data_IF_382516622582
#
_entry.id   IF_382516622582
#
_cell.length_a   1.000
_cell.length_b   1.000
_cell.length_c   1.000
_cell.angle_alpha   90.00
_cell.angle_beta   90.00
_cell.angle_gamma   90.00
#
_symmetry.space_group_name_H-M   'P 1'
#
loop_
_entity.id
_entity.type
_entity.pdbx_description
1 polymer ?
#
# COMPACT_ATOMS: atom_id res chain seq x y z
N UNK A 1 1.23 -9.60 -6.61
CA UNK A 1 2.17 -8.97 -7.57
C UNK A 1 2.26 -7.45 -7.26
N UNK A 2 1.68 -6.91 -6.53
CA UNK A 2 2.63 -5.30 -6.62
C UNK A 2 3.58 -5.28 -4.96
N UNK A 3 3.37 -6.37 -3.86
CA UNK A 3 3.76 -6.81 -3.25
C UNK A 3 5.08 -7.16 -3.45
N UNK A 4 5.42 -7.67 -4.48
CA UNK A 4 6.78 -8.32 -4.84
C UNK A 4 7.68 -7.44 -5.52
N UNK A 5 7.10 -6.30 -6.39
CA UNK A 5 8.06 -4.74 -6.49
C UNK A 5 8.37 -4.30 -5.42
N UNK A 6 7.29 -3.90 -4.20
CA UNK A 6 7.74 -3.41 -3.56
C UNK A 6 8.88 -4.46 -2.69
N UNK A 7 8.81 -5.56 -2.19
CA UNK A 7 9.95 -6.06 -1.82
C UNK A 7 11.48 -6.17 -2.42
N UNK A 8 10.86 -6.27 -3.81
CA UNK A 8 12.47 -6.24 -4.91
C UNK A 8 12.84 -5.01 -4.92
N UNK A 9 12.33 -3.88 -4.52
CA UNK A 9 12.73 -2.33 -5.15
C UNK A 9 13.32 -2.14 -2.95
N UNK A 10 13.05 -3.52 -2.25
CA UNK A 10 13.62 -2.46 -1.10
C UNK A 10 12.81 -1.65 -0.34
N UNK A 11 11.25 -1.50 -0.54
CA UNK A 11 10.57 -0.40 -0.24
C UNK A 11 9.06 -1.23 1.18
N UNK A 12 9.83 -2.19 1.61
CA UNK A 12 8.55 -2.72 2.58
C UNK A 12 8.02 -1.88 2.99
N UNK A 13 8.74 -0.72 4.21
CA UNK A 13 8.29 -0.12 5.30
C UNK A 13 7.25 0.58 4.24
N UNK A 14 6.90 1.06 2.87
CA UNK A 14 6.34 2.01 2.16
C UNK A 14 4.49 1.41 3.15
N UNK A 15 4.12 0.48 2.09
CA UNK A 15 2.79 0.22 2.55
C UNK A 15 2.85 0.10 4.04
N UNK A 16 3.39 0.26 5.16
CA UNK A 16 3.12 0.52 6.43
C UNK A 16 3.80 1.80 6.87
N UNK A 17 3.89 2.57 6.38
CA UNK A 17 3.84 4.08 6.33
C UNK A 17 2.46 4.57 5.82
N UNK A 18 2.24 4.13 4.72
CA UNK A 18 1.12 4.25 4.28
C UNK A 18 -0.15 3.91 4.66
N UNK A 19 -0.07 2.66 5.57
CA UNK A 19 -1.27 2.28 6.48
C UNK A 19 -0.95 3.02 7.79
N UNK A 20 0.06 3.64 8.53
CA UNK A 20 -0.25 4.53 9.59
C UNK A 20 -0.53 5.86 9.45
N UNK A 21 0.06 6.30 7.81
CA UNK A 21 -0.83 7.82 7.48
C UNK A 21 -2.33 7.87 7.18
N UNK A 22 -3.07 6.63 6.90
CA UNK A 22 -4.31 6.65 6.59
C UNK A 22 -5.37 7.50 8.07
N UNK A 23 -4.98 7.11 8.94
CA UNK A 23 -5.23 8.07 10.23
C UNK A 23 -5.21 9.27 9.94
N UNK A 24 -4.03 9.87 9.51
CA UNK A 24 -3.63 11.13 9.48
C UNK A 24 -4.75 12.03 7.93
N UNK A 25 -4.93 10.84 6.95
CA UNK A 25 -6.21 11.41 6.19
C UNK A 25 -7.47 11.15 6.78
N UNK A 26 -7.75 10.61 7.60
CA UNK A 26 -9.27 10.50 8.28
C UNK A 26 -9.20 11.70 8.94
N UNK A 27 -8.13 11.89 9.82
CA UNK A 27 -8.12 13.11 10.61
C UNK A 27 -8.25 14.71 9.81
N UNK A 28 -7.56 14.75 9.17
CA UNK A 28 -7.78 15.75 8.22
C UNK A 28 -9.35 15.88 7.16
N UNK A 29 -9.73 15.03 6.79
CA UNK A 29 -10.62 14.94 5.81
C UNK A 29 -12.22 15.08 7.25
N UNK A 30 -11.93 14.91 8.49
CA UNK A 30 -12.84 15.03 9.06
C UNK A 30 -13.00 16.23 9.52
N UNK A 31 -11.44 17.25 9.71
CA UNK A 31 -11.10 18.92 9.83
C UNK A 31 -11.69 19.68 9.16
N UNK A 32 -11.25 18.92 7.34
CA UNK A 32 -11.57 20.00 6.09
C UNK A 32 -13.64 19.36 6.32
N UNK A 33 -14.45 18.83 6.65
CA UNK A 33 -15.60 18.77 6.31
C UNK A 33 -15.98 17.42 5.20
N UNK A 34 -14.92 16.81 4.92
CA UNK A 34 -15.25 15.53 3.96
C UNK A 34 -16.21 14.76 4.48
N UNK A 35 -17.18 14.21 4.25
CA UNK A 35 -18.38 13.44 4.74
C UNK A 35 -17.74 11.91 4.26
N UNK A 36 -16.73 11.68 3.20
CA UNK A 36 -16.11 10.05 2.82
C UNK A 36 -14.98 10.03 3.53
N UNK A 37 -15.00 9.43 4.86
CA UNK A 37 -13.48 9.08 4.84
C UNK A 37 -12.68 8.10 4.29
N UNK A 38 -13.10 6.94 3.37
CA UNK A 38 -12.12 6.59 2.37
C UNK A 38 -12.19 7.44 1.26
N UNK A 39 -12.45 8.76 0.65
CA UNK A 39 -12.06 9.73 0.27
C UNK A 39 -10.82 10.49 0.69
N UNK A 40 -11.29 10.92 1.90
CA UNK A 40 -9.96 11.31 2.17
C UNK A 40 -8.66 10.49 2.57
N UNK A 41 -8.41 9.82 3.04
CA UNK A 41 -8.00 8.83 3.07
C UNK A 41 -6.82 8.41 1.58
N UNK A 42 -7.85 8.20 0.63
CA UNK A 42 -7.11 8.09 -0.73
C UNK A 42 -6.34 9.60 -0.92
N UNK A 43 -7.10 10.26 -1.14
CA UNK A 43 -6.05 11.91 -1.36
C UNK A 43 -5.20 12.09 -0.51
N UNK A 44 -5.16 11.62 0.54
CA UNK A 44 -4.08 12.00 1.69
C UNK A 44 -2.84 10.62 0.98
N UNK A 45 -2.88 9.92 1.04
CA UNK A 45 -2.36 8.64 0.44
C UNK A 45 -1.43 8.96 -0.42
N UNK A 46 -2.35 9.20 -1.66
CA UNK A 46 -1.61 9.91 -2.79
C UNK A 46 -0.61 11.40 -3.09
N UNK A 47 -1.15 12.26 -2.53
CA UNK A 47 -0.28 13.33 -1.41
C UNK A 47 1.20 12.71 -0.77
N UNK A 48 1.03 11.62 0.01
CA UNK A 48 1.95 11.52 0.97
C UNK A 48 3.05 10.46 0.22
N UNK A 49 2.62 9.43 -0.51
CA UNK A 49 3.28 8.50 -1.26
C UNK A 49 4.12 9.35 -2.69
N UNK A 50 3.42 10.66 -3.27
CA UNK A 50 4.70 11.13 -3.81
C UNK A 50 5.39 12.27 -2.86
N UNK A 51 5.09 12.79 -2.18
CA UNK A 51 5.79 13.43 -1.48
C UNK A 51 7.13 12.33 -0.81
N UNK A 52 7.31 11.06 -0.31
CA UNK A 52 7.78 10.03 0.17
C UNK A 52 8.90 9.90 -1.15
N UNK A 53 8.01 9.85 -2.48
CA UNK A 53 9.03 9.11 -3.68
C UNK A 53 9.79 10.43 -4.14
N UNK A 54 9.66 11.99 -4.02
CA UNK A 54 10.04 12.97 -4.30
C UNK A 54 11.39 13.00 -2.80
N UNK A 55 11.76 12.71 -2.05
CA UNK A 55 12.31 12.75 -1.05
C UNK A 55 12.88 11.72 -0.76
N UNK A 56 12.99 10.59 -1.06
CA UNK A 56 13.37 9.26 -1.45
C UNK A 56 14.75 9.80 -2.74
N UNK A 57 14.25 10.37 -4.07
CA UNK A 57 14.84 10.68 -4.67
C UNK A 57 16.64 11.67 -4.74
N UNK A 58 15.88 12.47 -3.65
CA UNK A 58 17.46 13.34 -2.57
C UNK A 58 18.44 12.48 -2.63
N UNK A 59 18.40 10.94 -2.22
CA UNK A 59 19.15 10.92 -1.82
C UNK A 59 19.90 11.01 -0.05
N UNK A 60 18.84 12.14 0.52
CA UNK A 60 19.99 12.51 2.09
C UNK A 60 19.84 11.11 3.17
N UNK A 61 18.96 10.41 2.60
CA UNK A 61 19.58 9.09 3.97
C UNK A 61 18.97 7.92 3.41
N UNK A 62 18.68 7.00 4.28
CA UNK A 62 18.29 5.41 3.69
C UNK A 62 16.69 5.45 3.67
N UNK A 63 16.60 5.15 2.72
CA UNK A 63 14.97 5.12 2.06
C UNK A 63 14.20 4.42 3.74
N UNK A 64 14.56 3.55 4.21
CA UNK A 64 13.85 3.29 5.39
C UNK A 64 13.57 4.44 6.45
N UNK A 65 14.80 4.94 6.65
CA UNK A 65 14.53 6.45 7.59
C UNK A 65 13.51 7.10 7.52
N UNK A 66 13.75 7.58 6.16
CA UNK A 66 12.84 8.77 5.62
C UNK A 66 11.19 8.03 5.72
N UNK A 67 10.99 6.98 5.63
CA UNK A 67 9.45 6.29 5.24
C UNK A 67 9.50 6.12 6.47
N UNK A 68 10.40 6.33 7.61
CA UNK A 68 10.05 5.71 9.27
C UNK A 68 9.12 7.41 9.73
N UNK A 69 10.47 8.24 9.79
CA UNK A 69 10.52 9.80 10.29
C UNK A 69 9.35 10.25 9.45
N UNK A 70 8.46 10.02 8.63
CA UNK A 70 7.39 10.25 7.64
C UNK A 70 6.21 9.84 8.22
N UNK A 71 6.20 8.23 8.15
CA UNK A 71 5.22 7.97 8.77
C UNK A 71 4.60 7.68 10.13
N UNK A 72 5.95 8.16 11.37
CA UNK A 72 5.42 8.67 12.68
C UNK A 72 5.47 9.83 12.43
N UNK A 73 5.62 11.03 11.95
CA UNK A 73 5.41 12.60 11.55
C UNK A 73 3.71 12.54 11.68
N UNK A 74 3.52 11.80 10.38
CA UNK A 74 1.91 11.46 9.98
C UNK A 74 1.37 10.93 11.01
N UNK A 75 1.73 10.24 11.57
CA UNK A 75 0.51 9.57 12.46
C UNK A 75 0.60 10.29 13.69
N UNK A 76 1.75 11.02 14.49
CA UNK A 76 1.27 11.94 15.16
C UNK A 76 0.17 13.25 15.44
N UNK A 77 0.09 13.64 13.68
CA UNK A 77 -0.58 14.81 13.77
C UNK A 77 -1.57 14.39 13.45
N UNK A 78 -2.16 13.23 12.90
CA UNK A 78 -3.35 12.45 12.60
C UNK A 78 -4.61 12.60 13.97
N UNK A 79 -3.04 11.56 15.27
CA UNK A 79 -3.28 11.29 16.61
C UNK A 79 -3.88 12.55 16.95
N UNK A 80 -2.86 13.45 17.23
CA UNK A 80 -3.06 15.27 17.58
C UNK A 80 -4.64 16.05 17.14
N UNK A 81 -4.69 15.51 15.62
CA UNK A 81 -6.17 16.14 15.16
C UNK A 81 -7.40 15.59 15.74
N UNK A 82 -7.17 13.84 15.99
CA UNK A 82 -8.76 13.10 16.38
C UNK A 82 -8.35 13.18 17.88
N UNK A 83 -7.90 13.26 18.40
CA UNK A 83 -7.50 13.66 20.07
C UNK A 83 -7.90 15.09 20.31
N UNK A 84 -8.10 16.06 19.80
CA UNK A 84 -8.67 17.45 19.56
C UNK A 84 -10.12 17.10 19.45
N UNK A 85 -10.57 16.51 17.98
CA UNK A 85 -11.65 16.56 17.85
C UNK A 85 -12.97 15.20 18.79
N UNK A 86 -12.40 14.80 19.73
CA UNK A 86 -12.90 13.77 20.77
C UNK A 86 -13.71 12.60 19.67
N UNK A 87 -12.90 12.63 18.42
CA UNK A 87 -13.59 11.58 17.63
C UNK A 87 -12.79 9.85 17.20
N UNK A 88 -11.92 10.22 18.12
CA UNK A 88 -10.75 8.41 18.00
C UNK A 88 -11.62 7.59 18.05
N UNK A 89 -12.57 7.35 18.81
CA UNK A 89 -13.24 6.02 19.16
C UNK A 89 -13.73 5.47 17.94
N UNK A 90 -14.54 6.41 17.17
CA UNK A 90 -15.13 5.90 15.71
C UNK A 90 -14.18 5.39 15.02
N UNK A 91 -12.65 6.18 14.79
CA UNK A 91 -12.02 5.30 13.58
C UNK A 91 -11.34 4.62 14.58
N UNK A 92 -11.16 3.85 15.58
CA UNK A 92 -9.97 2.64 16.09
C UNK A 92 -10.81 1.37 15.38
N UNK A 93 -11.85 1.10 14.94
CA UNK A 93 -12.34 0.24 13.79
C UNK A 93 -11.40 0.29 12.52
N UNK A 94 -11.29 1.10 12.06
CA UNK A 94 -10.50 0.67 10.89
C UNK A 94 -9.00 0.65 11.14
N UNK A 95 -8.30 0.35 12.71
CA UNK A 95 -7.08 -0.15 12.96
C UNK A 95 -7.15 -2.20 12.83
N UNK A 96 -8.45 -2.66 12.54
CA UNK A 96 -8.18 -3.79 12.75
C UNK A 96 -9.34 -4.38 11.60
N UNK A 97 -9.73 -3.49 10.44
CA UNK A 97 -10.86 -3.54 9.65
C UNK A 97 -12.23 -4.35 9.95
N UNK A 98 -13.47 -3.95 8.88
CA UNK A 98 -14.07 -4.91 9.15
C UNK A 98 -14.96 -5.48 7.27
N UNK A 99 -14.28 -7.09 7.45
CA UNK A 99 -14.44 -7.84 6.07
C UNK A 99 -15.95 -7.81 5.64
N UNK A 100 -16.62 -8.39 7.10
CA UNK A 100 -18.31 -8.38 6.90
C UNK A 100 -18.96 -7.31 6.56
N UNK A 101 -18.79 -5.82 6.59
CA UNK A 101 -19.59 -5.01 6.40
C UNK A 101 -19.54 -4.53 4.76
N UNK A 102 -18.74 -5.33 3.84
CA UNK A 102 -19.03 -5.07 2.23
C UNK A 102 -19.68 -4.47 1.74
N UNK A 103 -20.29 -3.86 0.75
CA UNK A 103 -21.08 -3.17 0.39
C UNK A 103 -20.95 -4.03 -1.12
N UNK A 104 -22.43 -4.70 -1.92
CA UNK A 104 -21.94 -4.83 -3.22
C UNK A 104 -21.56 -3.43 -3.99
N UNK A 105 -21.45 -2.69 -3.81
CA UNK A 105 -20.98 -1.74 -4.78
C UNK A 105 -19.48 -1.54 -4.84
N UNK A 106 -18.66 -1.50 -3.12
CA UNK A 106 -17.77 -1.93 -2.48
C UNK A 106 -16.62 -2.46 -3.51
N UNK A 107 -17.30 -4.18 -3.45
CA UNK A 107 -17.02 -5.40 -4.60
C UNK A 107 -16.80 -4.97 -5.65
N UNK A 108 -17.32 -3.72 -6.40
CA UNK A 108 -17.48 -3.25 -8.16
C UNK A 108 -15.90 -2.54 -8.12
N UNK A 109 -15.60 -1.77 -6.89
CA UNK A 109 -14.82 -0.62 -6.85
C UNK A 109 -13.06 -1.39 -6.61
N UNK A 110 -13.45 -2.64 -6.20
CA UNK A 110 -12.22 -3.47 -6.02
C UNK A 110 -12.23 -4.15 -6.89
N UNK A 111 -12.78 -4.47 -7.71
CA UNK A 111 -12.79 -5.16 -9.01
C UNK A 111 -12.63 -4.27 -10.29
N UNK A 112 -12.54 -3.11 -9.96
CA UNK A 112 -11.80 -1.92 -11.04
C UNK A 112 -10.56 -1.69 -10.73
N UNK A 113 -10.08 -1.47 -9.62
CA UNK A 113 -8.59 -1.63 -9.10
C UNK A 113 -8.04 -2.78 -9.34
N UNK A 114 -8.42 -3.95 -8.91
CA UNK A 114 -8.09 -4.83 -9.84
C UNK A 114 -7.60 -4.80 -11.58
N UNK A 115 -8.59 -5.29 -11.73
CA UNK A 115 -8.59 -4.77 -13.47
C UNK A 115 -7.36 -3.55 -13.75
N UNK A 116 -7.26 -2.57 -12.99
CA UNK A 116 -6.44 -1.26 -13.37
C UNK A 116 -5.16 -2.16 -12.79
N UNK A 117 -5.11 -2.34 -12.15
CA UNK A 117 -3.33 -2.88 -11.36
C UNK A 117 -3.26 -4.23 -11.87
N UNK A 118 -3.42 -4.91 -12.49
CA UNK A 118 -3.63 -6.04 -13.64
C UNK A 118 -3.22 -5.36 -15.13
N UNK A 119 -3.70 -4.62 -15.46
CA UNK A 119 -3.19 -3.64 -16.86
C UNK A 119 -2.39 -2.65 -16.86
N UNK A 120 -2.04 -2.12 -15.44
CA UNK A 120 -0.73 -1.27 -15.44
C UNK A 120 0.43 -2.32 -15.19
N UNK A 121 -0.02 -3.78 -14.44
CA UNK A 121 1.31 -4.58 -14.37
C UNK A 121 1.80 -5.27 -15.56
N UNK A 122 1.02 -5.24 -16.71
CA UNK A 122 1.06 -5.88 -17.81
C UNK A 122 1.88 -4.99 -18.70
N UNK A 123 1.83 -3.63 -18.51
CA UNK A 123 2.49 -2.52 -19.39
C UNK A 123 3.74 -2.83 -18.39
N UNK A 124 3.84 -2.29 -17.47
CA UNK A 124 4.94 -1.62 -16.16
C UNK A 124 6.21 -2.54 -15.95
N UNK A 125 5.26 -3.64 -16.16
CA UNK A 125 6.65 -5.34 -14.99
C UNK A 125 7.86 -4.79 -15.46
N UNK A 126 7.96 -5.15 -17.05
CA UNK A 126 9.05 -4.63 -17.74
C UNK A 126 9.89 -3.85 -17.64
N UNK A 127 9.34 -2.80 -17.80
CA UNK A 127 9.81 -1.41 -17.14
C UNK A 127 10.58 -1.31 -15.74
N UNK A 128 9.22 -1.52 -15.29
CA UNK A 128 9.53 -1.46 -13.06
C UNK A 128 11.13 -2.74 -12.90
N UNK A 129 10.77 -3.65 -13.42
CA UNK A 129 11.83 -4.98 -13.93
C UNK A 129 13.30 -4.18 -14.09
N UNK A 130 13.65 -3.45 -15.22
CA UNK A 130 14.97 -2.98 -15.76
C UNK A 130 15.42 -1.83 -14.43
N UNK A 131 14.18 -1.03 -14.24
CA UNK A 131 14.46 0.06 -13.07
C UNK A 131 15.01 -0.37 -11.53
N UNK A 132 14.58 -1.73 -11.48
CA UNK A 132 15.02 -2.03 -10.15
C UNK A 132 16.38 -2.76 -10.30
N UNK A 133 16.63 -3.07 -11.70
CA UNK A 133 18.15 -3.75 -11.58
C UNK A 133 18.85 -2.51 -11.68
N UNK A 134 18.83 -1.70 -12.69
CA UNK A 134 19.89 -0.85 -13.02
C UNK A 134 19.25 0.49 -13.98
N UNK A 135 18.73 1.31 -12.93
CA UNK A 135 17.92 2.52 -13.08
C UNK A 135 19.13 3.70 -14.22
N UNK A 136 20.24 3.33 -14.27
CA UNK A 136 21.28 4.39 -15.27
C UNK A 136 20.67 3.47 -16.61
N UNK A 137 20.34 2.10 -16.44
CA UNK A 137 20.66 1.54 -17.86
C UNK A 137 19.31 2.04 -18.56
N UNK A 138 18.21 1.74 -17.49
CA UNK A 138 17.00 2.10 -18.04
C UNK A 138 16.75 3.33 -18.02
N UNK A 139 17.36 4.25 -18.21
CA UNK A 139 17.65 5.60 -18.18
C UNK A 139 17.99 5.98 -20.02
N UNK A 140 19.07 4.93 -20.31
CA UNK A 140 19.51 5.12 -21.54
C UNK A 140 18.88 4.35 -22.66
N UNK A 141 17.77 3.69 -22.18
CA UNK A 141 17.07 2.78 -22.92
C UNK A 141 15.67 3.44 -23.15
N UNK A 142 15.68 4.52 -22.89
CA UNK A 142 14.56 6.03 -22.64
C UNK A 142 13.57 5.65 -21.84
N UNK A 143 13.29 4.97 -20.79
CA UNK A 143 12.81 4.71 -20.31
C UNK A 143 12.17 6.02 -19.04
N UNK A 144 11.19 6.32 -18.36
CA UNK A 144 10.97 7.64 -18.35
C UNK A 144 10.94 7.24 -16.34
N UNK A 145 12.05 7.43 -15.90
CA UNK A 145 12.31 6.48 -14.49
C UNK A 145 11.41 7.09 -13.47
N UNK A 146 11.68 7.95 -13.45
CA UNK A 146 10.65 9.32 -12.49
C UNK A 146 9.22 8.93 -12.56
N UNK A 147 8.84 8.95 -14.08
CA UNK A 147 7.27 8.88 -14.37
C UNK A 147 6.90 7.10 -13.62
N UNK A 148 7.72 6.27 -14.05
CA UNK A 148 7.28 5.15 -13.69
C UNK A 148 7.26 5.06 -12.09
N UNK A 149 7.89 5.35 -11.45
CA UNK A 149 7.87 5.22 -9.80
C UNK A 149 6.80 5.88 -9.13
N UNK A 150 6.35 7.24 -9.56
CA UNK A 150 5.93 7.77 -9.56
C UNK A 150 4.06 7.31 -9.64
N UNK A 151 4.00 6.74 -10.83
CA UNK A 151 2.86 6.13 -10.56
C UNK A 151 2.38 4.86 -9.89
N UNK A 152 3.46 3.99 -10.19
CA UNK A 152 3.54 2.77 -9.31
C UNK A 152 3.41 3.08 -7.59
N UNK A 153 4.31 3.98 -6.87
CA UNK A 153 3.86 4.83 -5.38
C UNK A 153 2.40 4.94 -5.11
N UNK A 154 1.61 6.08 -6.18
CA UNK A 154 0.58 6.40 -6.41
C UNK A 154 -0.64 4.71 -6.35
N UNK A 155 -0.14 4.77 -7.07
CA UNK A 155 -1.41 2.75 -7.56
C UNK A 155 -1.06 2.11 -6.29
N UNK A 156 0.33 2.26 -5.68
CA UNK A 156 0.21 1.24 -4.05
C UNK A 156 -0.72 2.01 -3.28
N UNK A 157 -0.48 3.02 -2.93
CA UNK A 157 -1.08 4.43 -2.06
C UNK A 157 -2.77 3.89 -2.30
N UNK A 158 -3.41 4.06 -3.25
CA UNK A 158 -4.67 3.61 -3.87
C UNK A 158 -5.36 2.36 -3.32
N UNK A 159 -4.56 1.14 -3.96
CA UNK A 159 -4.77 0.22 -3.17
C UNK A 159 -4.87 0.02 -1.87
N UNK A 160 -4.09 0.42 -1.46
CA UNK A 160 -3.63 -0.18 0.11
C UNK A 160 -4.57 1.12 0.50
N UNK A 161 -5.02 2.33 1.11
CA UNK A 161 -6.02 3.33 1.21
C UNK A 161 -7.15 2.50 1.35
N UNK A 162 -7.83 2.07 0.50
CA UNK A 162 -8.95 1.77 0.02
C UNK A 162 -9.33 0.27 0.59
N UNK A 163 -7.97 -0.72 0.95
CA UNK A 163 -8.34 -1.64 1.32
C UNK A 163 -8.50 -1.88 2.73
N UNK A 164 -7.34 -0.64 3.32
CA UNK A 164 -7.69 -0.61 5.12
C UNK A 164 -9.11 -0.79 5.50
N UNK A 165 -9.95 -0.37 5.03
CA UNK A 165 -10.96 0.16 5.39
C UNK A 165 -11.89 -1.69 5.81
N UNK A 166 -11.71 -2.64 5.07
CA UNK A 166 -12.28 -3.64 4.96
C UNK A 166 -11.17 -4.83 5.76
N UNK A 167 -9.77 -4.76 5.39
CA UNK A 167 -8.79 -5.69 6.03
C UNK A 167 -8.09 -4.91 7.15
N UNK A 168 -7.66 -3.77 7.40
CA UNK A 168 -7.27 -2.79 8.70
C UNK A 168 -6.02 -2.50 8.31
N UNK A 169 -5.57 -1.83 8.91
CA UNK A 169 -4.43 -0.98 8.79
C UNK A 169 -3.46 -2.29 9.45
N UNK A 170 -3.04 -3.25 10.25
CA UNK A 170 -2.42 -3.97 10.83
C UNK A 170 -2.11 -4.90 9.19
N UNK A 171 -3.40 -5.61 9.08
CA UNK A 171 -3.08 -6.76 7.77
C UNK A 171 -2.85 -6.66 6.95
N UNK A 172 -3.17 -5.43 6.31
CA UNK A 172 -3.01 -5.16 5.02
C UNK A 172 -1.22 -4.89 4.48
N UNK A 173 -0.60 -4.54 5.15
CA UNK A 173 1.18 -4.70 5.41
C UNK A 173 1.68 -6.21 5.59
N UNK A 174 1.13 -6.85 6.60
CA UNK A 174 1.77 -8.29 6.12
C UNK A 174 1.30 -9.06 5.01
N UNK A 175 -0.75 -8.50 4.06
CA UNK A 175 -0.84 -9.21 3.29
C UNK A 175 0.16 -9.46 2.04
N UNK A 176 0.58 -7.55 1.92
CA UNK A 176 1.32 -6.86 0.96
C UNK A 176 2.63 -7.48 0.98
N UNK A 177 3.47 -7.87 1.98
CA UNK A 177 4.82 -8.04 1.97
C UNK A 177 5.21 -9.27 2.27
N UNK A 178 4.52 -10.19 3.36
CA UNK A 178 5.01 -11.33 3.60
C UNK A 178 4.91 -12.67 2.47
N UNK A 179 3.70 -12.77 1.80
CA UNK A 179 3.29 -13.53 0.39
C UNK A 179 4.82 -13.03 -0.32
N UNK A 180 5.30 -11.86 -0.68
CA UNK A 180 6.03 -11.91 -1.22
C UNK A 180 7.26 -11.73 -1.07
N UNK A 181 7.93 -11.65 0.19
CA UNK A 181 9.20 -11.92 0.90
C UNK A 181 9.38 -13.83 0.88
N UNK A 182 8.53 -14.00 1.13
CA UNK A 182 8.06 -15.69 1.82
C UNK A 182 8.57 -16.50 -0.08
N UNK A 183 7.72 -15.88 -1.06
CA UNK A 183 8.12 -16.09 -2.28
C UNK A 183 9.14 -16.22 -3.23
N UNK A 184 10.93 -15.01 -2.62
CA UNK A 184 11.51 -14.86 -3.06
C UNK A 184 12.63 -15.44 -2.55
N UNK A 185 12.40 -16.26 -1.68
CA UNK A 185 13.52 -17.03 -1.10
C UNK A 185 13.31 -18.60 -2.04
N UNK A 186 12.24 -18.79 -2.67
CA UNK A 186 12.17 -20.00 -3.13
C UNK A 186 12.12 -20.19 -4.35
N UNK A 187 11.76 -18.86 -5.39
CA UNK A 187 11.79 -18.41 -7.07
C UNK A 187 12.85 -18.10 -7.49
N UNK A 188 13.31 -18.99 -8.66
CA UNK A 188 14.49 -19.22 -9.72
C UNK A 188 14.26 -17.56 -9.99
N UNK A 189 12.81 -17.43 -10.71
CA UNK A 189 13.08 -16.52 -11.76
C UNK A 189 11.90 -15.51 -11.17
N UNK A 190 11.83 -14.43 -11.99
CA UNK A 190 10.93 -13.39 -11.94
C UNK A 190 9.19 -13.84 -11.65
N UNK A 191 8.80 -15.11 -12.61
CA UNK A 191 7.22 -15.25 -12.92
C UNK A 191 7.08 -16.04 -12.03
N UNK A 192 7.93 -16.87 -11.28
CA UNK A 192 7.75 -18.19 -10.73
C UNK A 192 7.94 -17.19 -9.37
N UNK A 193 8.29 -16.08 -9.28
CA UNK A 193 8.57 -15.29 -7.96
C UNK A 193 6.42 -14.30 -7.93
N UNK A 194 6.17 -13.84 -8.99
CA UNK A 194 5.21 -13.57 -9.03
C UNK A 194 3.57 -14.79 -8.58
N UNK A 195 3.80 -15.59 -9.12
CA UNK A 195 2.94 -16.83 -9.34
C UNK A 195 3.16 -17.02 -7.51
N UNK A 196 4.25 -17.54 -7.08
CA UNK A 196 4.09 -18.27 -5.84
C UNK A 196 3.46 -17.09 -4.91
N UNK A 197 4.14 -15.81 -4.90
CA UNK A 197 3.18 -14.71 -4.21
C UNK A 197 1.76 -14.81 -4.08
N UNK A 198 1.55 -14.97 -5.57
CA UNK A 198 -0.56 -14.65 -5.48
C UNK A 198 -0.32 -15.85 -4.45
N UNK A 199 0.43 -17.20 -4.92
CA UNK A 199 -0.46 -18.36 -4.26
C UNK A 199 -0.03 -18.28 -2.72
N UNK A 200 0.60 -17.96 -2.07
CA UNK A 200 0.83 -17.80 -0.93
C UNK A 200 -0.16 -16.99 -0.24
N UNK A 201 -0.47 -15.56 -0.77
CA UNK A 201 -0.83 -14.54 -0.37
C UNK A 201 -2.64 -15.03 -0.38
N UNK A 202 -3.40 -15.44 -1.19
CA UNK A 202 -4.40 -16.74 -1.76
C UNK A 202 -4.51 -17.90 -0.23
N UNK A 203 -3.68 -17.96 -0.20
CA UNK A 203 -3.63 -19.62 0.37
C UNK A 203 -3.72 -18.94 2.35
N UNK A 204 -2.65 -17.95 2.23
CA UNK A 204 -2.63 -17.19 3.96
C UNK A 204 -4.26 -16.51 4.04
N UNK A 205 -4.63 -15.90 2.96
CA UNK A 205 -5.79 -15.41 3.21
C UNK A 205 -7.09 -16.37 3.83
N UNK A 206 -7.55 -17.41 2.24
CA UNK A 206 -8.32 -18.18 2.54
C UNK A 206 -8.37 -19.00 4.22
N UNK A 207 -6.80 -19.02 4.70
CA UNK A 207 -6.45 -19.79 5.89
C UNK A 207 -6.88 -18.98 6.48
N UNK A 208 -6.34 -17.91 6.97
CA UNK A 208 -7.00 -16.74 8.08
C UNK A 208 -8.51 -17.10 8.26
N UNK A 209 -9.24 -16.46 7.42
CA UNK A 209 -10.31 -16.30 7.24
C UNK A 209 -11.17 -17.74 7.76
N UNK A 210 -10.75 -18.62 7.18
CA UNK A 210 -11.26 -20.23 7.43
C UNK A 210 -10.89 -20.31 9.36
N UNK A 211 -9.72 -19.95 9.33
CA UNK A 211 -9.51 -20.37 10.95
C UNK A 211 -10.30 -19.45 11.93
N UNK A 212 -10.33 -18.18 11.67
CA UNK A 212 -11.00 -16.95 12.75
C UNK A 212 -12.36 -17.32 12.41
N UNK A 213 -13.31 -17.93 11.08
CA UNK A 213 -14.68 -18.56 10.98
C UNK A 213 -14.80 -19.42 11.98
N UNK A 214 -13.75 -20.22 12.52
CA UNK A 214 -13.96 -22.06 13.25
C UNK A 214 -13.55 -21.64 14.93
N UNK A 215 -12.82 -20.40 15.19
CA UNK A 215 -12.21 -20.35 16.27
C UNK A 215 -13.47 -19.07 16.96
N UNK A 216 -14.13 -18.51 16.41
CA UNK A 216 -15.02 -17.44 16.75
C UNK A 216 -16.52 -18.39 17.26
#
# INVERSE_FOLDING_TARGET
>A
ILGTMVVHRKMAFFSDALGHSALTGIALGSFLGISDPSLSMVIYGIIFAMLLTIIQRRNLSSTDTIISVFASGSTAVGLAILSHGGNFSNYSALLIGDILSIQLHEVVWLLVILLLTIVFWGFAVNRLNAISVHPTLARSANIRVKLMEDIFAVLIAIVVMLSIRWIGILLISALLIIPAASSRNISRNMREYHIYAIIFAMFSGILGLGVSYYTN
#
